data_IF_928249598631
#
_entry.id   IF_928249598631
#
_cell.length_a   1.000
_cell.length_b   1.000
_cell.length_c   1.000
_cell.angle_alpha   90.00
_cell.angle_beta   90.00
_cell.angle_gamma   90.00
#
_symmetry.space_group_name_H-M   'P 1'
#
loop_
_entity.id
_entity.type
_entity.pdbx_description
1 polymer ?
#
# COMPACT_ATOMS: atom_id res chain seq x y z
N UNK A 1 -13.52 -2.14 -29.62
CA UNK A 1 -11.85 -1.56 -29.89
C UNK A 1 -11.09 -2.16 -28.70
N UNK A 2 -10.31 -2.56 -29.01
CA UNK A 2 -8.68 -3.03 -28.28
C UNK A 2 -7.63 -2.35 -28.68
N UNK A 3 -6.82 -1.94 -27.22
CA UNK A 3 -5.71 -1.21 -27.28
C UNK A 3 -4.86 -1.97 -26.04
N UNK A 4 -3.47 -1.96 -25.86
CA UNK A 4 -2.95 -2.45 -25.35
C UNK A 4 -1.54 -1.22 -25.11
N UNK A 5 -0.73 -1.09 -23.88
CA UNK A 5 -0.55 -0.32 -23.41
C UNK A 5 0.58 -0.67 -22.64
N UNK A 6 2.15 -0.20 -23.17
CA UNK A 6 3.00 -0.89 -22.10
C UNK A 6 3.76 0.33 -21.95
N UNK A 7 4.09 0.86 -20.17
CA UNK A 7 4.94 2.36 -19.98
C UNK A 7 6.49 1.59 -18.94
N UNK A 8 7.55 2.26 -19.48
CA UNK A 8 7.98 2.39 -18.08
C UNK A 8 8.20 3.60 -17.47
N UNK A 9 8.88 4.20 -16.05
CA UNK A 9 8.66 5.46 -15.26
C UNK A 9 10.07 5.23 -14.34
N UNK A 10 10.15 5.87 -14.56
CA UNK A 10 11.41 6.51 -13.35
C UNK A 10 11.41 8.29 -12.43
N UNK A 11 10.93 7.68 -11.37
CA UNK A 11 10.24 8.11 -9.84
C UNK A 11 11.15 8.86 -8.94
N UNK A 12 11.49 9.76 -8.55
CA UNK A 12 11.82 10.13 -7.20
C UNK A 12 11.53 10.58 -6.14
N UNK A 13 11.08 9.75 -4.90
CA UNK A 13 10.19 10.32 -3.86
C UNK A 13 11.16 11.25 -2.97
N UNK A 14 11.08 12.11 -2.05
CA UNK A 14 11.61 13.06 -1.57
C UNK A 14 11.20 13.59 -0.25
N UNK A 15 10.35 13.19 0.13
CA UNK A 15 9.30 13.18 1.12
C UNK A 15 8.82 11.93 1.50
N UNK A 16 8.74 11.36 2.82
CA UNK A 16 8.42 9.92 3.09
C UNK A 16 7.48 10.11 4.51
N UNK A 17 6.28 9.84 4.44
CA UNK A 17 5.51 9.31 5.44
C UNK A 17 6.17 7.87 6.66
N UNK A 18 6.93 8.07 7.68
CA UNK A 18 7.33 7.20 8.62
C UNK A 18 6.52 7.09 9.43
N UNK A 19 6.80 5.99 10.08
CA UNK A 19 6.00 6.05 11.41
C UNK A 19 7.15 5.07 12.89
N UNK A 20 6.94 5.97 13.89
CA UNK A 20 7.67 5.56 14.55
C UNK A 20 7.06 4.74 16.02
N UNK A 21 7.61 3.18 15.48
CA UNK A 21 7.46 2.29 16.12
C UNK A 21 6.36 0.74 15.58
N UNK A 22 6.25 -0.19 16.68
CA UNK A 22 5.35 -1.38 16.29
C UNK A 22 3.94 -0.50 16.49
N UNK A 23 3.11 -0.23 17.30
CA UNK A 23 2.13 -0.06 17.87
C UNK A 23 1.11 0.63 17.24
N UNK A 24 -0.30 1.18 17.26
CA UNK A 24 -1.17 1.96 17.29
C UNK A 24 -0.86 3.46 17.10
N UNK A 25 -0.25 4.21 16.24
CA UNK A 25 0.53 5.23 16.29
C UNK A 25 -0.08 6.18 16.11
N UNK A 26 -0.31 7.29 16.35
CA UNK A 26 -1.33 8.80 16.49
C UNK A 26 -0.12 9.14 15.84
N UNK A 27 1.36 9.26 15.73
CA UNK A 27 2.18 10.05 15.07
C UNK A 27 3.48 9.78 13.65
N UNK A 28 2.09 10.10 12.49
CA UNK A 28 3.04 9.70 11.78
C UNK A 28 4.05 11.19 10.93
N UNK A 29 5.48 10.92 10.89
CA UNK A 29 6.33 11.85 10.66
C UNK A 29 6.53 11.99 9.04
N UNK A 30 6.33 13.13 8.52
CA UNK A 30 7.19 13.48 7.27
C UNK A 30 8.42 13.77 7.42
N UNK A 31 8.95 13.28 6.66
CA UNK A 31 10.86 12.74 6.49
C UNK A 31 11.08 13.45 5.42
N UNK A 32 11.85 14.26 5.06
CA UNK A 32 12.85 15.22 3.89
C UNK A 32 13.98 13.82 3.71
N UNK A 33 14.22 14.56 2.96
CA UNK A 33 15.90 13.40 2.04
C UNK A 33 16.71 14.46 2.55
N UNK A 34 17.53 14.14 3.17
CA UNK A 34 18.64 14.91 3.84
C UNK A 34 20.24 14.20 3.25
N UNK A 35 21.28 14.79 3.78
CA UNK A 35 22.75 13.77 3.26
C UNK A 35 22.94 12.64 2.90
N UNK A 36 21.91 12.58 4.41
CA UNK A 36 22.24 10.91 4.75
C UNK A 36 21.09 9.80 4.40
N UNK A 37 19.80 10.53 4.25
CA UNK A 37 18.56 10.27 3.67
C UNK A 37 18.44 10.79 1.95
N UNK A 38 18.92 9.57 1.34
CA UNK A 38 18.77 9.78 -0.30
C UNK A 38 17.36 9.56 -0.43
N UNK A 39 17.11 10.51 -1.62
CA UNK A 39 15.83 10.06 -2.89
C UNK A 39 15.60 8.58 -2.38
N UNK A 40 14.22 8.16 -2.50
CA UNK A 40 13.56 6.81 -2.94
C UNK A 40 13.58 7.02 -4.39
N UNK A 41 14.35 6.34 -4.93
CA UNK A 41 14.25 5.72 -6.43
C UNK A 41 13.69 4.63 -7.33
N UNK A 42 12.18 5.14 -8.03
CA UNK A 42 11.16 3.69 -8.39
C UNK A 42 11.32 3.74 -10.12
N UNK A 43 11.89 2.41 -10.27
CA UNK A 43 11.79 2.25 -11.49
C UNK A 43 10.27 1.16 -11.71
N UNK A 44 9.44 1.94 -12.07
CA UNK A 44 8.01 0.92 -12.74
C UNK A 44 8.15 0.34 -14.04
N UNK A 45 7.32 -0.13 -14.10
CA UNK A 45 7.11 -1.32 -15.37
C UNK A 45 5.80 -1.67 -15.65
N UNK A 46 4.98 -1.12 -16.80
CA UNK A 46 3.32 -1.76 -16.26
C UNK A 46 3.11 -2.24 -17.97
N UNK A 47 1.97 -2.84 -17.92
CA UNK A 47 1.33 -3.62 -18.67
C UNK A 47 -0.35 -3.24 -18.66
N UNK A 48 -0.81 -3.17 -19.35
CA UNK A 48 -2.36 -2.33 -19.67
C UNK A 48 -3.40 -3.21 -21.16
N UNK A 49 -4.34 -3.99 -20.76
CA UNK A 49 -5.47 -4.58 -21.73
C UNK A 49 -6.17 -3.69 -21.71
N UNK A 50 -6.62 -2.89 -22.61
CA UNK A 50 -8.52 -1.84 -22.85
C UNK A 50 -9.13 -2.60 -23.87
N UNK A 51 -10.71 -2.70 -23.58
CA UNK A 51 -11.43 -3.65 -24.45
C UNK A 51 -12.91 -2.94 -23.81
N UNK A 52 -13.30 -2.31 -25.08
CA UNK A 52 -14.48 -1.78 -25.25
C UNK A 52 -15.68 -2.44 -26.31
N UNK A 53 -16.81 -3.35 -25.63
CA UNK A 53 -18.10 -4.04 -25.74
C UNK A 53 -18.92 -2.78 -26.59
N UNK A 54 -19.66 -3.17 -27.33
CA UNK A 54 -20.88 -2.86 -27.48
C UNK A 54 -20.93 -1.17 -27.98
N UNK A 55 -19.79 -0.95 -29.02
CA UNK A 55 -19.99 0.79 -29.04
C UNK A 55 -19.30 1.24 -27.61
N UNK A 56 -19.22 1.01 -26.84
CA UNK A 56 -18.54 1.90 -25.51
C UNK A 56 -19.74 1.40 -24.46
N UNK A 57 -20.48 0.77 -24.48
CA UNK A 57 -21.51 0.12 -23.60
C UNK A 57 -21.18 -0.40 -22.12
N UNK A 58 -20.07 -1.07 -22.80
CA UNK A 58 -19.20 -1.70 -21.46
C UNK A 58 -17.75 -1.68 -21.61
N UNK A 59 -16.56 -1.36 -21.22
CA UNK A 59 -15.90 -1.01 -20.99
C UNK A 59 -14.73 -1.74 -19.90
N UNK A 60 -13.64 -2.62 -19.95
CA UNK A 60 -12.98 -3.43 -19.51
C UNK A 60 -11.37 -3.10 -19.60
N UNK A 61 -10.72 -3.06 -18.52
CA UNK A 61 -9.28 -3.06 -18.23
C UNK A 61 -8.60 -3.61 -16.96
N UNK A 62 -7.74 -3.96 -17.51
CA UNK A 62 -6.88 -5.00 -16.87
C UNK A 62 -4.91 -4.26 -16.71
N UNK A 63 -4.60 -4.00 -16.22
CA UNK A 63 -3.23 -3.94 -16.33
C UNK A 63 -2.52 -4.22 -14.92
N UNK A 64 -1.27 -4.21 -15.18
CA UNK A 64 -0.34 -5.34 -14.11
C UNK A 64 0.83 -4.32 -14.11
N UNK A 65 1.57 -4.24 -12.98
CA UNK A 65 2.75 -3.00 -12.75
C UNK A 65 3.52 -4.33 -12.09
N UNK A 66 4.69 -3.40 -11.46
CA UNK A 66 5.94 -4.04 -11.17
C UNK A 66 6.62 -2.86 -10.70
N UNK A 67 7.23 -2.72 -9.50
CA UNK A 67 7.87 -1.69 -8.60
C UNK A 67 9.08 -2.35 -8.20
N UNK A 68 10.56 -1.70 -8.70
CA UNK A 68 11.51 -1.79 -7.77
C UNK A 68 11.95 -0.50 -7.51
N UNK A 69 11.80 -0.49 -6.04
CA UNK A 69 12.48 0.71 -4.95
C UNK A 69 13.63 0.62 -4.42
N UNK A 70 14.69 1.60 -5.08
CA UNK A 70 15.55 1.99 -4.35
C UNK A 70 15.67 2.83 -3.43
N UNK A 71 16.23 2.45 -1.88
CA UNK A 71 16.63 3.37 -0.87
C UNK A 71 15.10 3.70 -0.16
N UNK A 72 14.43 2.52 -0.33
CA UNK A 72 13.45 2.45 0.92
C UNK A 72 13.93 2.41 1.75
N UNK A 73 13.33 3.64 2.97
CA UNK A 73 13.59 3.59 4.59
C UNK A 73 12.22 3.80 5.20
N UNK A 74 12.95 2.95 6.55
CA UNK A 74 11.76 2.78 7.75
C UNK A 74 12.83 3.02 8.79
N UNK A 75 12.14 3.51 10.28
CA UNK A 75 12.72 3.12 11.55
C UNK A 75 13.53 2.10 11.71
N UNK A 76 14.72 2.19 12.51
CA UNK A 76 14.68 0.95 13.19
C UNK A 76 13.69 -0.08 13.83
N UNK A 77 14.29 -1.37 14.48
CA UNK A 77 13.55 -1.87 15.41
C UNK A 77 13.65 -1.31 16.84
N UNK A 78 13.01 -1.34 17.94
CA UNK A 78 12.87 -1.31 18.65
C UNK A 78 13.17 0.45 19.10
N UNK A 79 12.77 1.48 18.38
CA UNK A 79 12.86 2.82 18.69
C UNK A 79 11.38 3.13 19.16
N UNK A 80 11.66 3.51 20.36
CA UNK A 80 9.80 3.75 21.34
C UNK A 80 10.21 4.81 21.86
N UNK A 81 10.97 5.94 21.28
CA UNK A 81 11.30 6.91 22.26
C UNK A 81 11.02 8.34 20.91
N UNK A 82 10.04 8.83 21.34
CA UNK A 82 9.72 10.23 20.82
C UNK A 82 10.28 11.25 21.34
N UNK A 83 10.97 11.53 21.83
CA UNK A 83 11.92 12.33 22.32
C UNK A 83 13.09 12.14 21.87
N UNK A 84 13.59 12.13 21.00
CA UNK A 84 14.76 11.65 20.46
C UNK A 84 15.46 12.82 19.95
N UNK A 85 16.24 13.64 19.81
CA UNK A 85 16.89 14.86 19.45
C UNK A 85 17.16 14.48 17.87
N UNK A 86 17.40 13.63 17.97
CA UNK A 86 18.15 13.38 16.36
C UNK A 86 17.35 11.98 15.32
N UNK A 87 16.13 12.04 14.76
CA UNK A 87 15.37 11.14 14.34
C UNK A 87 15.94 10.44 12.94
N UNK A 88 17.01 11.15 12.82
CA UNK A 88 17.31 11.00 11.19
C UNK A 88 18.09 9.50 11.56
N UNK A 89 19.29 9.75 12.61
CA UNK A 89 19.80 8.74 12.82
C UNK A 89 19.86 7.32 13.36
N UNK A 90 18.25 7.31 12.97
CA UNK A 90 17.29 5.93 13.38
C UNK A 90 16.70 5.23 11.94
N UNK A 91 16.84 6.09 10.96
CA UNK A 91 16.73 6.08 9.80
C UNK A 91 17.64 4.84 8.96
N UNK A 92 16.71 3.59 8.78
CA UNK A 92 17.88 2.96 7.97
C UNK A 92 17.23 2.76 6.87
N UNK A 93 18.20 1.98 5.64
CA UNK A 93 17.68 2.43 4.53
C UNK A 93 17.44 1.31 3.47
N UNK A 94 16.96 1.08 2.52
CA UNK A 94 17.31 -0.87 1.94
C UNK A 94 16.22 -0.39 0.96
N UNK A 95 15.99 -2.08 0.47
CA UNK A 95 15.15 -1.82 -1.08
C UNK A 95 13.66 -2.35 -0.62
N UNK A 96 12.91 -2.31 -1.96
CA UNK A 96 11.72 -2.48 -1.92
C UNK A 96 10.92 -2.80 -3.53
N UNK A 97 10.08 -3.55 -2.84
CA UNK A 97 9.20 -4.31 -4.17
C UNK A 97 7.67 -4.17 -4.06
N UNK A 98 6.83 -4.20 -5.23
CA UNK A 98 5.47 -3.99 -5.34
C UNK A 98 5.41 -3.91 -6.67
N UNK A 99 4.31 -5.19 -6.51
CA UNK A 99 3.97 -5.37 -7.69
C UNK A 99 2.16 -5.73 -7.38
N UNK A 100 1.80 -5.86 -8.77
CA UNK A 100 0.23 -6.47 -8.52
C UNK A 100 -0.78 -5.98 -9.88
N UNK A 101 -1.93 -6.28 -9.72
CA UNK A 101 -2.85 -6.49 -11.09
C UNK A 101 -4.19 -5.61 -10.71
N UNK A 102 -4.39 -4.82 -11.75
CA UNK A 102 -5.72 -3.95 -11.14
C UNK A 102 -6.59 -4.44 -12.46
N UNK A 103 -8.10 -4.57 -12.17
CA UNK A 103 -9.25 -5.17 -13.48
C UNK A 103 -10.46 -4.36 -12.95
N UNK A 104 -10.52 -3.48 -14.40
CA UNK A 104 -12.39 -2.85 -13.78
C UNK A 104 -13.32 -3.65 -14.76
N UNK A 105 -14.59 -3.02 -14.90
CA UNK A 105 -15.76 -3.17 -15.80
C UNK A 105 -16.41 -1.82 -15.49
N UNK A 106 -17.07 -1.21 -16.60
CA UNK A 106 -17.51 -0.24 -16.20
C UNK A 106 -18.90 -0.31 -16.94
N UNK A 107 -20.07 -0.32 -17.06
CA UNK A 107 -21.16 0.57 -17.90
C UNK A 107 -21.61 1.67 -17.50
N UNK A 108 -21.01 2.95 -18.34
CA UNK A 108 -21.01 4.30 -18.00
C UNK A 108 -22.37 4.93 -17.96
N UNK A 109 -23.49 4.22 -18.79
CA UNK A 109 -24.52 4.97 -19.41
C UNK A 109 -25.41 3.91 -19.23
N UNK A 110 -26.46 4.18 -19.11
CA UNK A 110 -27.91 3.55 -19.49
C UNK A 110 -28.98 3.87 -18.09
N UNK A 111 -30.06 3.19 -18.12
CA UNK A 111 -30.86 2.72 -17.09
C UNK A 111 -30.17 2.18 -15.92
N UNK A 112 -29.46 1.34 -15.73
CA UNK A 112 -28.32 0.85 -14.74
C UNK A 112 -26.97 1.01 -15.63
N UNK A 113 -25.87 1.89 -14.59
CA UNK A 113 -24.79 2.03 -14.97
C UNK A 113 -23.91 1.33 -13.64
N UNK A 114 -22.51 1.93 -13.68
CA UNK A 114 -21.81 1.34 -12.52
C UNK A 114 -20.25 0.97 -12.50
N UNK A 115 -19.75 0.69 -11.94
CA UNK A 115 -18.45 0.07 -12.57
C UNK A 115 -17.79 -0.81 -11.09
N UNK A 116 -16.88 -1.84 -11.49
CA UNK A 116 -16.74 -2.90 -10.46
C UNK A 116 -14.82 -2.94 -10.80
N UNK A 117 -14.45 -2.65 -9.60
CA UNK A 117 -12.77 -2.68 -9.82
C UNK A 117 -12.64 -3.69 -8.57
N UNK A 118 -11.54 -4.50 -9.64
CA UNK A 118 -10.40 -5.43 -8.25
C UNK A 118 -9.33 -4.73 -8.69
N UNK A 119 -8.08 -4.62 -7.18
CA UNK A 119 -7.24 -4.50 -7.57
C UNK A 119 -6.66 -5.73 -6.13
N UNK A 120 -5.35 -6.22 -7.23
CA UNK A 120 -4.50 -7.05 -6.34
C UNK A 120 -2.99 -6.62 -6.36
N UNK A 121 -2.61 -6.09 -5.06
CA UNK A 121 -1.19 -5.13 -5.28
C UNK A 121 -0.45 -5.46 -3.58
N UNK A 122 0.97 -6.14 -3.68
CA UNK A 122 2.07 -6.56 -2.55
C UNK A 122 3.08 -5.31 -2.58
N UNK A 123 3.13 -4.76 -1.49
CA UNK A 123 4.48 -4.59 -1.20
C UNK A 123 5.03 -4.48 0.16
N UNK A 124 6.42 -4.30 -0.58
CA UNK A 124 7.56 -5.56 0.41
C UNK A 124 8.65 -4.85 0.64
N UNK A 125 9.57 -4.47 2.10
CA UNK A 125 10.53 -3.49 2.08
C UNK A 125 11.53 -4.42 2.67
N UNK A 126 13.17 -4.50 2.16
CA UNK A 126 13.90 -5.49 2.89
C UNK A 126 15.20 -4.20 3.21
N UNK A 127 15.37 -4.07 4.53
CA UNK A 127 16.59 -3.29 5.27
C UNK A 127 17.31 -4.16 6.43
N UNK A 128 18.86 -4.02 6.04
CA UNK A 128 19.48 -4.74 6.91
C UNK A 128 19.44 -5.17 8.32
N UNK A 129 18.69 -4.04 8.90
CA UNK A 129 18.92 -3.80 10.60
C UNK A 129 17.36 -3.90 10.86
N UNK A 130 16.52 -4.05 10.21
CA UNK A 130 14.72 -4.12 10.16
C UNK A 130 14.68 -5.58 10.30
N UNK A 131 14.00 -6.24 10.91
CA UNK A 131 13.54 -7.57 10.67
C UNK A 131 14.56 -8.71 10.45
N UNK A 132 15.71 -8.48 10.86
CA UNK A 132 16.86 -9.41 10.41
C UNK A 132 17.13 -9.11 9.19
N UNK A 133 17.09 -8.28 8.41
CA UNK A 133 17.58 -8.47 7.02
C UNK A 133 16.17 -8.89 5.96
N UNK A 134 15.52 -9.65 6.54
CA UNK A 134 14.20 -10.44 5.91
C UNK A 134 13.32 -9.69 5.06
N UNK A 135 12.61 -9.52 4.14
CA UNK A 135 11.21 -9.30 3.62
C UNK A 135 10.50 -9.08 4.46
N UNK A 136 9.79 -7.94 4.51
CA UNK A 136 8.57 -7.81 5.25
C UNK A 136 7.51 -6.69 4.61
N UNK A 137 6.10 -6.87 5.27
CA UNK A 137 5.30 -5.92 3.86
C UNK A 137 5.31 -4.47 4.81
N UNK A 138 5.17 -3.84 3.65
CA UNK A 138 5.38 -2.06 4.02
C UNK A 138 4.04 -2.19 4.61
N UNK A 139 3.91 -1.07 5.77
CA UNK A 139 2.91 -0.75 6.47
C UNK A 139 1.81 -0.09 5.54
N UNK A 140 1.61 0.21 4.22
CA UNK A 140 0.30 0.44 3.65
C UNK A 140 -0.12 -0.33 2.94
N UNK A 141 0.41 -1.65 2.82
CA UNK A 141 0.29 -2.87 2.26
C UNK A 141 -0.95 -3.12 2.56
N UNK A 142 -2.24 -3.30 1.36
CA UNK A 142 -3.80 -3.60 0.92
C UNK A 142 -3.50 -4.78 -0.25
N UNK A 143 -3.64 -6.26 0.40
CA UNK A 143 -3.24 -7.31 -0.64
C UNK A 143 -4.32 -7.22 -1.86
N UNK A 144 -5.54 -6.77 -1.12
CA UNK A 144 -7.18 -6.65 -2.09
C UNK A 144 -8.25 -5.73 -1.46
N UNK A 145 -8.41 -5.23 -2.55
CA UNK A 145 -9.37 -4.14 -2.78
C UNK A 145 -10.20 -4.69 -3.85
N UNK A 146 -11.82 -4.38 -3.57
CA UNK A 146 -12.82 -4.63 -4.20
C UNK A 146 -13.79 -3.52 -4.07
N UNK A 147 -14.00 -2.43 -4.95
CA UNK A 147 -15.17 -1.10 -5.29
C UNK A 147 -16.14 -1.47 -6.36
N UNK A 148 -17.18 -1.11 -5.68
CA UNK A 148 -18.56 -1.76 -6.46
C UNK A 148 -19.11 -0.09 -6.54
N UNK A 149 -19.54 0.83 -7.47
CA UNK A 149 -20.41 1.51 -7.66
C UNK A 149 -21.46 1.38 -8.65
N UNK A 150 -22.96 1.17 -8.29
CA UNK A 150 -23.75 1.24 -8.90
C UNK A 150 -24.97 2.48 -9.03
N UNK A 151 -25.49 2.13 -9.95
CA UNK A 151 -26.60 3.43 -10.32
C UNK A 151 -28.33 3.11 -11.22
N UNK A 152 -28.95 2.59 -10.43
CA UNK A 152 -29.97 1.97 -11.19
C UNK A 152 -31.19 3.24 -11.28
N UNK A 153 -31.71 3.80 -12.45
CA UNK A 153 -33.00 4.64 -12.63
C UNK A 153 -33.48 3.98 -12.69
N UNK A 154 -34.86 3.90 -11.55
CA UNK A 154 -36.43 3.27 -11.42
C UNK A 154 -37.28 3.55 -12.33
N UNK A 155 -37.39 5.27 -11.81
CA UNK A 155 -38.16 5.87 -13.14
C UNK A 155 -37.45 7.26 -13.24
N UNK A 156 -38.19 7.84 -14.21
CA UNK A 156 -37.24 9.24 -14.98
C UNK A 156 -37.17 10.54 -13.52
N UNK A 157 -37.74 10.12 -12.35
CA UNK A 157 -37.35 11.19 -11.50
C UNK A 157 -36.95 10.16 -9.90
N UNK A 158 -36.56 8.87 -10.20
CA UNK A 158 -36.14 8.62 -8.58
C UNK A 158 -35.52 7.39 -9.43
N UNK A 159 -34.02 7.61 -9.10
CA UNK A 159 -32.87 6.32 -8.91
C UNK A 159 -32.36 5.92 -7.52
N UNK A 160 -31.68 4.89 -7.89
CA UNK A 160 -30.91 4.35 -6.25
C UNK A 160 -29.76 3.95 -6.83
N UNK A 161 -29.05 4.57 -6.02
CA UNK A 161 -27.16 4.45 -6.13
C UNK A 161 -26.61 3.55 -4.97
N UNK A 162 -25.70 2.95 -5.28
CA UNK A 162 -25.09 2.27 -4.05
C UNK A 162 -23.45 2.00 -4.15
N UNK A 163 -22.72 2.11 -3.30
CA UNK A 163 -21.04 1.94 -2.99
C UNK A 163 -20.98 0.85 -2.07
N UNK A 164 -20.43 0.32 -2.57
CA UNK A 164 -19.60 -0.61 -2.04
C UNK A 164 -18.16 -1.24 -1.79
N UNK A 165 -17.10 -1.69 -1.02
CA UNK A 165 -16.21 -1.04 -0.34
C UNK A 165 -15.06 -2.16 0.17
N UNK A 166 -14.55 -2.82 -0.19
CA UNK A 166 -14.01 -3.85 0.42
C UNK A 166 -12.33 -3.83 0.37
N UNK A 167 -11.58 -4.26 1.27
CA UNK A 167 -10.43 -3.71 1.56
C UNK A 167 -9.43 -5.19 2.92
N UNK A 168 -8.40 -5.90 2.25
CA UNK A 168 -7.88 -6.48 3.54
C UNK A 168 -7.09 -5.52 4.64
N UNK A 169 -7.17 -5.76 5.85
CA UNK A 169 -6.34 -5.11 6.62
C UNK A 169 -4.79 -4.42 5.90
N UNK A 170 -4.60 -3.56 6.72
CA UNK A 170 -3.12 -3.00 7.30
C UNK A 170 -2.09 -3.98 7.41
N UNK A 171 -1.47 -4.12 7.00
CA UNK A 171 0.11 -5.09 8.09
C UNK A 171 0.59 -4.14 9.44
N UNK A 172 0.46 -5.00 10.32
CA UNK A 172 0.93 -4.60 11.67
C UNK A 172 1.91 -5.09 12.49
N UNK A 173 2.42 -4.94 13.05
CA UNK A 173 3.61 -5.32 14.37
C UNK A 173 3.10 -5.47 15.42
N UNK A 174 2.46 -6.57 15.95
CA UNK A 174 2.06 -7.04 17.33
C UNK A 174 2.93 -7.95 18.28
N UNK A 175 2.56 -7.34 19.86
CA UNK A 175 3.58 -8.27 20.62
C UNK A 175 3.57 -9.40 20.47
N UNK A 176 4.10 -10.75 20.63
CA UNK A 176 3.64 -12.17 20.65
C UNK A 176 3.94 -12.96 21.77
N UNK A 177 4.21 -12.09 22.97
CA UNK A 177 4.22 -12.48 24.21
C UNK A 177 5.11 -11.72 25.43
N UNK A 178 4.76 -11.60 26.32
CA UNK A 178 5.07 -11.21 27.36
C UNK A 178 6.44 -11.55 28.41
N UNK A 179 7.72 -11.32 28.58
CA UNK A 179 8.69 -11.42 29.89
C UNK A 179 8.48 -10.82 30.92
N UNK A 180 9.16 -11.27 31.83
CA UNK A 180 8.83 -10.31 33.23
C UNK A 180 10.27 -10.40 33.99
N UNK A 181 10.27 -8.69 34.44
CA UNK A 181 11.81 -8.93 34.62
C UNK A 181 11.15 -7.93 36.27
N UNK A 182 11.45 -8.79 37.25
CA UNK A 182 11.04 -8.34 38.40
C UNK A 182 9.77 -8.04 38.67
N UNK A 183 8.89 -8.58 37.98
CA UNK A 183 7.44 -9.03 37.95
C UNK A 183 7.20 -8.08 37.17
N UNK A 184 7.69 -7.35 36.42
CA UNK A 184 6.82 -5.90 35.64
C UNK A 184 7.18 -6.74 34.07
N UNK A 185 5.57 -6.64 33.01
CA UNK A 185 5.66 -7.52 32.14
C UNK A 185 6.49 -6.60 30.46
N UNK A 186 7.27 -6.74 29.95
CA UNK A 186 7.81 -6.40 28.67
C UNK A 186 7.16 -7.30 28.08
N UNK A 187 6.85 -6.59 26.52
CA UNK A 187 6.20 -7.37 25.20
C UNK A 187 7.80 -7.48 24.42
N UNK A 188 7.47 -8.36 23.64
CA UNK A 188 8.71 -8.91 22.63
C UNK A 188 8.16 -8.85 21.27
N UNK A 189 8.39 -8.68 20.42
CA UNK A 189 8.23 -8.64 18.79
C UNK A 189 9.01 -9.67 18.11
N UNK A 190 8.19 -10.57 17.21
CA UNK A 190 9.20 -11.32 16.74
C UNK A 190 9.40 -11.08 14.93
N UNK A 191 8.58 -10.19 14.34
CA UNK A 191 8.32 -9.44 13.22
C UNK A 191 8.21 -8.37 12.67
N UNK A 192 8.42 -7.53 11.95
CA UNK A 192 7.59 -6.24 11.59
C UNK A 192 6.78 -6.67 10.60
N UNK A 193 5.50 -5.79 10.81
CA UNK A 193 4.57 -5.80 10.06
C UNK A 193 4.19 -7.50 9.94
N UNK A 194 4.16 -8.04 10.86
CA UNK A 194 3.71 -9.68 10.41
C UNK A 194 2.47 -10.09 10.43
N UNK A 195 1.20 -9.41 11.40
CA UNK A 195 0.16 -9.58 11.41
C UNK A 195 -0.90 -8.48 10.43
N UNK A 196 -2.05 -8.82 10.67
CA UNK A 196 -2.81 -8.01 9.42
C UNK A 196 -4.17 -7.42 10.31
N UNK A 197 -4.41 -6.22 10.72
CA UNK A 197 -5.55 -5.65 11.14
C UNK A 197 -6.63 -6.22 10.17
N UNK A 198 -8.04 -6.68 10.63
CA UNK A 198 -9.19 -7.28 10.15
C UNK A 198 -9.90 -6.77 9.26
#
# INVERSE_FOLDING_TARGET
>A
QNSFKLSYNRNAQYLRLMSLGAEIEWYDIWMPTTKNIKPMLTDQFAMGYFHNFNNNEIQFSAETYYKILNGAADFEDGLHNYLVDNLEAYVATGQGLAYGFEMSIEKPSGRFNGRLSYNYGKSDYQIDVINQGRWYPYRFDKTHSLTMLSNFQITKNFSVSSTFIYSTGRPVTLPEGYYHISGIPFPYWEGRNKYRLP
#
